data_IF_656305433120
#
_entry.id   IF_656305433120
#
_cell.length_a   1.000
_cell.length_b   1.000
_cell.length_c   1.000
_cell.angle_alpha   90.00
_cell.angle_beta   90.00
_cell.angle_gamma   90.00
#
_symmetry.space_group_name_H-M   'P 1'
#
loop_
_entity.id
_entity.type
_entity.pdbx_description
1 polymer ?
#
# COMPACT_ATOMS: atom_id res chain seq x y z
N UNK A 1 -32.98 0.48 7.96
CA UNK A 1 -32.91 -1.03 7.65
C UNK A 1 -31.91 -1.29 7.12
N UNK A 2 -30.71 -1.75 7.14
CA UNK A 2 -29.63 -2.11 6.12
C UNK A 2 -29.09 -3.18 7.08
N UNK A 3 -29.51 -4.35 6.77
CA UNK A 3 -28.47 -5.18 7.52
C UNK A 3 -27.20 -5.53 7.01
N UNK A 4 -25.96 -5.19 7.96
CA UNK A 4 -24.52 -5.41 7.94
C UNK A 4 -24.59 -6.87 7.59
N UNK A 5 -24.39 -7.46 6.43
CA UNK A 5 -23.64 -8.64 5.98
C UNK A 5 -22.62 -9.43 7.04
N UNK A 6 -22.81 -10.32 7.33
CA UNK A 6 -21.83 -11.23 8.07
C UNK A 6 -20.23 -11.52 7.02
N UNK A 7 -19.58 -10.77 7.39
CA UNK A 7 -18.13 -11.07 7.27
C UNK A 7 -17.57 -12.37 7.29
N UNK A 8 -17.62 -13.01 6.21
CA UNK A 8 -16.79 -14.25 6.22
C UNK A 8 -15.46 -14.37 6.37
N UNK A 9 -14.89 -15.05 7.14
CA UNK A 9 -13.20 -14.97 7.47
C UNK A 9 -12.85 -15.67 5.77
N UNK A 10 -11.88 -14.43 5.22
CA UNK A 10 -11.33 -14.95 3.60
C UNK A 10 -10.28 -16.00 4.19
N UNK A 11 -10.45 -17.12 3.65
CA UNK A 11 -9.37 -18.27 4.09
C UNK A 11 -7.87 -17.70 4.29
N UNK A 12 -7.43 -18.41 4.97
CA UNK A 12 -5.81 -17.73 4.75
C UNK A 12 -4.61 -18.02 4.01
N UNK A 13 -4.10 -16.56 3.43
CA UNK A 13 -3.25 -16.25 2.46
C UNK A 13 -1.90 -17.61 2.57
N UNK A 14 -1.74 -18.33 2.00
CA UNK A 14 -0.59 -19.45 1.88
C UNK A 14 0.53 -18.53 1.17
N UNK A 15 0.97 -17.29 1.34
CA UNK A 15 2.44 -16.18 0.87
C UNK A 15 3.43 -17.73 1.19
N UNK A 16 4.41 -17.67 0.16
CA UNK A 16 4.36 -17.08 -1.20
C UNK A 16 4.11 -18.32 -2.31
N UNK A 17 3.03 -19.24 -2.06
CA UNK A 17 2.67 -20.02 -3.02
C UNK A 17 2.21 -19.73 -3.99
N UNK A 18 1.37 -18.61 -4.20
CA UNK A 18 0.50 -18.29 -4.84
C UNK A 18 0.65 -17.39 -6.08
N UNK A 19 0.49 -17.42 -7.36
CA UNK A 19 0.60 -16.88 -8.55
C UNK A 19 0.85 -16.09 -8.80
N UNK A 20 2.17 -15.23 -8.58
CA UNK A 20 2.46 -14.33 -8.86
C UNK A 20 2.74 -13.64 -10.61
N UNK A 21 2.44 -12.87 -11.25
CA UNK A 21 2.06 -13.02 -12.64
C UNK A 21 2.74 -11.76 -13.45
N UNK A 22 3.37 -10.65 -12.41
CA UNK A 22 3.99 -9.77 -12.77
C UNK A 22 5.50 -9.56 -11.93
N UNK A 23 6.08 -10.40 -11.68
CA UNK A 23 7.43 -10.56 -11.27
C UNK A 23 8.49 -10.41 -11.94
N UNK A 24 9.48 -9.32 -11.82
CA UNK A 24 10.41 -8.85 -12.90
C UNK A 24 11.42 -10.24 -12.83
N UNK A 25 12.24 -10.91 -13.93
CA UNK A 25 13.16 -12.28 -13.58
C UNK A 25 14.20 -11.46 -13.30
N UNK A 26 14.69 -11.27 -12.21
CA UNK A 26 15.89 -10.79 -11.62
C UNK A 26 16.66 -12.05 -11.74
N UNK A 27 17.91 -11.61 -12.50
CA UNK A 27 18.94 -12.07 -12.95
C UNK A 27 20.31 -12.87 -12.19
N UNK A 28 19.89 -12.59 -11.09
CA UNK A 28 20.95 -13.05 -9.84
C UNK A 28 20.00 -13.18 -8.39
N UNK A 29 19.83 -14.45 -7.96
CA UNK A 29 18.87 -14.97 -6.55
C UNK A 29 19.44 -14.52 -5.53
N UNK A 30 20.92 -14.47 -5.54
CA UNK A 30 21.69 -14.13 -4.64
C UNK A 30 21.63 -12.68 -4.13
N UNK A 31 22.26 -11.73 -4.89
CA UNK A 31 21.65 -10.09 -4.74
C UNK A 31 20.10 -9.97 -4.69
N UNK A 32 19.18 -10.54 -5.32
CA UNK A 32 18.11 -10.93 -4.58
C UNK A 32 17.98 -10.97 -3.09
N UNK A 33 17.96 -11.98 -2.54
CA UNK A 33 17.69 -12.67 -1.31
C UNK A 33 18.67 -11.75 -0.18
N UNK A 34 20.25 -10.96 -0.95
CA UNK A 34 20.62 -9.82 -0.08
C UNK A 34 19.66 -8.34 0.24
N UNK A 35 19.20 -7.93 -1.06
CA UNK A 35 17.95 -6.84 -1.04
C UNK A 35 16.99 -7.20 0.15
N UNK A 36 16.65 -8.16 -0.04
CA UNK A 36 15.49 -8.65 0.82
C UNK A 36 16.09 -8.42 2.16
N UNK A 37 16.94 -9.14 2.12
CA UNK A 37 17.44 -9.15 3.74
C UNK A 37 17.83 -7.71 4.61
N UNK A 38 18.14 -6.92 3.52
CA UNK A 38 18.36 -5.39 4.14
C UNK A 38 17.44 -4.99 4.37
N UNK A 39 16.41 -4.77 3.62
CA UNK A 39 15.11 -4.09 3.32
C UNK A 39 14.63 -4.73 4.58
N UNK A 40 14.78 -5.58 4.94
CA UNK A 40 13.86 -6.45 6.65
C UNK A 40 14.10 -5.45 7.58
N UNK A 41 15.04 -5.50 7.37
CA UNK A 41 15.64 -4.96 9.31
C UNK A 41 15.65 -3.06 9.18
N UNK A 42 15.39 -2.79 7.97
CA UNK A 42 14.87 -1.54 7.78
C UNK A 42 13.87 -1.13 8.77
N UNK A 43 13.92 0.59 9.41
CA UNK A 43 12.40 0.77 10.05
C UNK A 43 11.33 0.88 9.34
N UNK A 44 9.98 0.55 9.58
CA UNK A 44 8.76 0.59 8.74
C UNK A 44 8.31 2.08 8.61
N UNK A 45 7.67 2.37 7.33
CA UNK A 45 7.76 3.84 6.54
C UNK A 45 6.15 4.34 7.65
N UNK A 46 5.52 3.54 7.73
CA UNK A 46 4.21 3.96 8.93
C UNK A 46 3.74 2.95 9.75
N UNK A 47 2.87 3.48 11.18
CA UNK A 47 2.68 3.02 12.69
C UNK A 47 1.49 2.23 12.16
N UNK A 48 1.54 1.06 12.94
CA UNK A 48 0.18 0.30 12.83
C UNK A 48 -1.24 1.01 13.11
N UNK A 49 -1.40 1.58 14.44
CA UNK A 49 -1.91 2.33 14.49
C UNK A 49 -2.66 3.38 13.23
N UNK A 50 -1.82 3.99 12.42
CA UNK A 50 -2.11 4.93 11.14
C UNK A 50 -2.92 4.32 10.43
N UNK A 51 -2.83 3.02 10.03
CA UNK A 51 -3.14 1.88 9.00
C UNK A 51 -4.67 1.44 9.89
N UNK A 52 -4.77 1.72 11.26
CA UNK A 52 -5.95 1.26 11.59
C UNK A 52 -7.25 2.27 12.05
N UNK A 53 -6.78 3.53 11.90
CA UNK A 53 -7.47 4.76 11.34
C UNK A 53 -7.39 5.01 10.17
N UNK A 54 -6.26 4.79 9.37
CA UNK A 54 -7.32 4.24 7.78
C UNK A 54 -8.34 3.67 7.56
N UNK A 55 -8.22 2.41 8.22
CA UNK A 55 -9.08 1.35 8.02
C UNK A 55 -10.76 1.46 8.51
N UNK A 56 -10.98 2.78 9.97
CA UNK A 56 -11.96 3.28 10.12
C UNK A 56 -12.60 4.56 9.30
N UNK A 57 -11.39 5.19 8.46
CA UNK A 57 -12.02 6.31 7.82
C UNK A 57 -12.85 5.30 6.11
N UNK A 58 -12.11 4.15 5.62
CA UNK A 58 -12.41 3.62 5.14
C UNK A 58 -13.99 2.93 5.35
N UNK A 59 -13.87 2.63 6.29
CA UNK A 59 -15.42 2.22 6.96
C UNK A 59 -16.28 2.89 6.80
N UNK A 60 -16.07 4.36 7.29
CA UNK A 60 -17.44 5.25 7.04
C UNK A 60 -17.30 5.88 5.63
N UNK A 61 -16.77 5.81 4.45
CA UNK A 61 -16.92 6.32 3.01
C UNK A 61 -17.65 4.94 2.67
N UNK A 62 -17.53 3.68 3.14
CA UNK A 62 -17.89 2.48 2.73
C UNK A 62 -19.66 2.56 3.09
N UNK A 63 -19.96 3.13 4.04
CA UNK A 63 -20.90 3.33 4.54
C UNK A 63 -22.01 4.71 3.85
N UNK A 64 -21.78 5.49 2.98
CA UNK A 64 -21.75 6.30 2.46
C UNK A 64 -21.46 7.54 3.06
N UNK A 65 -20.71 8.21 4.43
CA UNK A 65 -20.78 9.19 5.35
C UNK A 65 -19.47 9.84 4.70
N UNK A 66 -18.22 9.15 4.08
CA UNK A 66 -17.44 10.01 3.35
C UNK A 66 -16.64 9.51 2.12
N UNK A 67 -16.22 10.41 1.07
CA UNK A 67 -15.76 9.90 -0.05
C UNK A 67 -13.91 10.05 0.28
N UNK A 68 -13.68 9.08 -0.61
CA UNK A 68 -12.21 8.75 -0.85
C UNK A 68 -11.69 8.95 -2.03
N UNK A 69 -10.59 10.04 -1.57
CA UNK A 69 -9.53 10.53 -2.87
C UNK A 69 -8.47 10.60 -2.76
N UNK A 70 -7.95 9.30 -3.74
CA UNK A 70 -6.63 8.56 -4.09
C UNK A 70 -5.88 9.53 -5.41
N UNK A 71 -4.71 10.13 -5.10
CA UNK A 71 -4.19 10.87 -6.49
C UNK A 71 -2.49 10.85 -5.99
N UNK A 72 -2.20 10.91 -7.34
CA UNK A 72 -0.40 10.69 -7.29
C UNK A 72 -0.12 10.25 -8.53
N UNK A 73 1.07 9.95 -8.62
CA UNK A 73 2.00 10.01 -10.46
C UNK A 73 1.72 8.28 -10.57
N UNK A 74 1.78 8.26 -11.81
CA UNK A 74 1.52 6.85 -12.26
C UNK A 74 2.70 6.18 -12.41
N UNK A 75 3.84 6.60 -11.94
CA UNK A 75 5.09 5.66 -11.85
C UNK A 75 6.24 6.74 -10.97
N UNK A 76 6.51 6.67 -9.88
CA UNK A 76 7.42 7.63 -8.89
C UNK A 76 8.96 7.67 -9.91
N UNK A 77 9.67 8.05 -9.92
CA UNK A 77 11.23 8.02 -10.27
C UNK A 77 12.02 8.20 -9.51
N UNK A 78 13.33 7.93 -9.32
CA UNK A 78 14.26 8.41 -8.22
C UNK A 78 14.72 9.71 -8.59
N UNK A 79 14.38 10.09 -10.08
CA UNK A 79 15.23 11.47 -9.89
C UNK A 79 13.92 12.51 -10.29
N UNK A 80 12.88 12.22 -10.27
CA UNK A 80 11.75 13.28 -9.77
C UNK A 80 11.62 13.26 -8.63
N UNK A 81 11.88 12.56 -7.74
CA UNK A 81 11.44 12.24 -6.00
C UNK A 81 12.10 13.29 -5.26
N UNK A 82 11.75 14.43 -5.73
CA UNK A 82 12.35 16.25 -4.88
C UNK A 82 11.14 16.61 -4.37
N UNK A 83 11.72 17.29 -2.98
CA UNK A 83 10.78 18.12 -2.41
C UNK A 83 9.76 19.14 -3.40
N UNK A 84 9.93 19.47 -4.39
CA UNK A 84 9.39 20.46 -5.16
C UNK A 84 8.17 19.66 -5.68
N UNK A 85 8.08 18.44 -6.06
CA UNK A 85 7.74 17.75 -7.00
C UNK A 85 6.87 16.86 -6.10
N UNK A 86 7.15 16.73 -4.59
CA UNK A 86 6.07 16.17 -3.90
C UNK A 86 5.17 17.24 -2.92
N UNK A 87 5.86 18.59 -3.10
CA UNK A 87 4.68 19.77 -2.49
C UNK A 87 3.95 19.77 -3.55
N UNK A 88 4.07 19.90 -5.04
CA UNK A 88 3.04 20.08 -5.52
C UNK A 88 2.04 19.05 -6.05
N UNK A 89 2.48 17.67 -5.63
CA UNK A 89 1.34 16.98 -6.02
C UNK A 89 0.61 17.15 -4.05
N UNK A 90 1.13 17.18 -3.26
CA UNK A 90 0.06 17.66 -2.01
C UNK A 90 -0.58 18.96 -2.23
N UNK A 91 -0.26 19.92 -2.54
CA UNK A 91 -1.24 20.72 -3.32
C UNK A 91 -2.49 20.69 -4.52
N UNK A 92 -1.99 19.55 -4.73
CA UNK A 92 -3.57 18.96 -5.55
C UNK A 92 -4.40 18.40 -5.24
N UNK A 93 -4.16 17.63 -4.29
CA UNK A 93 -4.72 16.71 -3.56
C UNK A 93 -5.39 17.32 -2.31
N UNK A 94 -4.72 18.57 -1.77
CA UNK A 94 -5.35 18.95 -0.47
C UNK A 94 -6.25 20.65 -1.19
#
# INVERSE_FOLDING_TARGET
MTASSPRVPAPPITWPDLPALQQPPWPDEQELERAVAELRVLPPLVFAGECDLLMQRLASASAGQAFVLMGGDCAETFQANTADSIRARLQTVL
#
